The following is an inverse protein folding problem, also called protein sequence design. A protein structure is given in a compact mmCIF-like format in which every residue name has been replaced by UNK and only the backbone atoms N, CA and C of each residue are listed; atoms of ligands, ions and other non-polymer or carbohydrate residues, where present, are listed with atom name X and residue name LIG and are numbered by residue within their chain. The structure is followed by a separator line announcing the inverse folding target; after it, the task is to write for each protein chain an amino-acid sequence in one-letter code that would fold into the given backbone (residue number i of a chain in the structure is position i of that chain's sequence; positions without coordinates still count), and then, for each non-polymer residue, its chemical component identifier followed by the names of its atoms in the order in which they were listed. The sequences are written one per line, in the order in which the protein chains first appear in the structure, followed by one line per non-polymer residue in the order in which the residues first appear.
data_IF_068403624531
#
_entry.id   IF_068403624531
#
_cell.length_a   1.000
_cell.length_b   1.000
_cell.length_c   1.000
_cell.angle_alpha   90.00
_cell.angle_beta   90.00
_cell.angle_gamma   90.00
#
_symmetry.space_group_name_H-M   'P 1'
#
loop_
_entity.id
_entity.type
_entity.pdbx_description
1 polymer ?
#
# COMPACT_ATOMS: atom_id res chain seq x y z
N UNK A 1 20.40 62.10 23.67
CA UNK A 1 21.22 61.22 22.19
C UNK A 1 22.37 60.26 22.58
N UNK A 2 22.14 59.16 22.63
CA UNK A 2 23.00 58.53 23.69
C UNK A 2 22.53 57.36 24.62
N UNK A 3 22.94 56.35 24.60
CA UNK A 3 22.03 54.92 25.00
C UNK A 3 22.33 54.64 26.53
N UNK A 4 20.94 54.36 27.39
CA UNK A 4 21.55 52.88 28.11
C UNK A 4 20.37 52.21 28.43
N UNK A 5 20.81 50.85 28.13
CA UNK A 5 20.32 49.39 28.14
C UNK A 5 19.40 49.21 29.84
N UNK A 6 18.25 48.51 30.08
CA UNK A 6 17.96 48.25 30.88
C UNK A 6 17.42 46.54 30.91
N UNK A 7 17.39 45.99 31.22
CA UNK A 7 17.09 44.11 31.35
C UNK A 7 16.03 44.35 32.58
N UNK A 8 15.30 43.43 32.29
CA UNK A 8 13.91 43.04 33.18
C UNK A 8 14.22 41.55 33.77
N UNK A 9 14.16 41.61 34.80
CA UNK A 9 14.57 40.13 35.56
C UNK A 9 12.60 40.25 36.38
N UNK A 10 12.11 39.01 36.11
CA UNK A 10 11.25 38.32 36.63
C UNK A 10 11.01 37.47 37.72
N UNK A 11 11.28 37.48 39.16
CA UNK A 11 11.49 36.82 39.95
C UNK A 11 10.05 35.69 40.02
N UNK A 12 10.13 34.81 40.97
CA UNK A 12 8.68 34.06 41.63
C UNK A 12 9.00 34.15 42.35
N UNK A 13 7.42 33.98 42.84
CA UNK A 13 7.18 33.69 44.81
C UNK A 13 7.42 32.38 44.71
N UNK A 14 7.77 31.81 46.16
CA UNK A 14 7.32 30.65 46.14
C UNK A 14 6.61 30.99 47.76
N UNK A 15 5.53 30.10 47.58
CA UNK A 15 4.45 30.22 49.08
C UNK A 15 4.23 29.09 49.79
N UNK A 16 4.89 28.17 50.80
CA UNK A 16 4.64 27.11 51.48
C UNK A 16 3.85 27.08 52.50
N UNK A 17 3.04 26.49 53.00
CA UNK A 17 2.22 26.49 54.37
C UNK A 17 2.99 25.20 54.63
N UNK A 18 3.49 25.01 56.45
CA UNK A 18 3.40 23.76 57.10
C UNK A 18 2.15 23.25 57.52
N UNK A 19 2.54 21.70 57.84
CA UNK A 19 0.90 21.66 58.94
C UNK A 19 1.56 19.85 59.20
N UNK A 20 1.48 19.97 60.72
CA UNK A 20 1.32 18.95 61.88
C UNK A 20 1.81 17.56 61.73
N UNK A 21 2.37 16.89 62.35
CA UNK A 21 3.10 15.38 62.20
C UNK A 21 1.69 15.42 63.21
N UNK A 22 0.71 14.03 63.16
CA UNK A 22 0.30 13.57 63.78
C UNK A 22 0.44 11.81 63.76
N UNK A 23 0.15 11.12 65.13
CA UNK A 23 0.59 9.95 65.57
C UNK A 23 -0.38 8.51 64.52
N UNK A 24 0.66 7.49 63.76
CA UNK A 24 0.33 6.17 63.05
C UNK A 24 -0.49 5.53 64.25
N UNK A 25 -1.86 4.37 63.99
CA UNK A 25 -1.44 3.36 64.44
C UNK A 25 -1.70 2.48 63.24
N UNK A 26 -0.93 1.48 63.44
CA UNK A 26 -1.02 -0.10 62.59
C UNK A 26 -2.28 -0.99 62.52
N UNK A 27 -2.37 -1.18 61.44
CA UNK A 27 -3.14 -2.49 61.01
C UNK A 27 -2.75 -2.58 59.64
N UNK A 28 -2.68 -3.79 59.26
CA UNK A 28 -2.53 -4.28 57.76
C UNK A 28 -4.16 -4.42 56.97
N UNK A 29 -4.15 -4.34 55.83
CA UNK A 29 -5.16 -4.18 55.04
C UNK A 29 -4.78 -4.15 53.08
N UNK A 30 -5.16 -5.62 53.28
CA UNK A 30 -4.97 -6.29 51.38
C UNK A 30 -5.24 -5.30 50.73
N UNK A 31 -4.62 -5.34 49.54
CA UNK A 31 -5.47 -4.55 48.17
C UNK A 31 -6.67 -5.30 47.63
N UNK A 32 -7.71 -4.70 46.85
CA UNK A 32 -8.49 -5.96 46.37
C UNK A 32 -8.11 -5.81 44.78
N UNK A 33 -9.10 -7.15 44.71
CA UNK A 33 -8.32 -7.39 43.03
C UNK A 33 -8.27 -6.38 41.96
N UNK A 34 -7.19 -7.02 41.00
CA UNK A 34 -7.58 -5.63 39.50
C UNK A 34 -8.27 -7.02 38.90
N UNK A 35 -9.61 -6.37 38.33
CA UNK A 35 -10.10 -6.95 37.25
C UNK A 35 -9.44 -6.84 35.94
N UNK A 36 -8.73 -7.56 35.23
CA UNK A 36 -8.36 -7.36 34.18
C UNK A 36 -9.66 -7.39 32.95
N UNK A 37 -9.90 -6.32 32.56
CA UNK A 37 -10.94 -6.57 31.47
C UNK A 37 -9.97 -7.07 30.26
N UNK A 38 -10.11 -8.46 29.86
CA UNK A 38 -10.08 -8.76 28.80
C UNK A 38 -10.41 -7.96 27.44
N UNK A 39 -9.57 -7.83 26.60
CA UNK A 39 -10.39 -7.25 25.11
C UNK A 39 -10.94 -7.98 24.24
N UNK A 40 -12.43 -6.98 24.41
CA UNK A 40 -13.19 -7.60 23.42
C UNK A 40 -12.86 -7.87 22.19
N UNK A 41 -12.93 -8.73 21.28
CA UNK A 41 -12.72 -9.29 20.02
C UNK A 41 -13.17 -8.72 18.94
N UNK A 42 -11.94 -7.88 18.17
CA UNK A 42 -12.09 -7.67 16.68
C UNK A 42 -13.31 -8.48 15.89
N UNK A 43 -13.77 -7.44 15.61
CA UNK A 43 -15.68 -8.32 14.63
C UNK A 43 -14.13 -8.33 12.85
N UNK A 44 -14.23 -9.55 12.76
CA UNK A 44 -13.47 -9.58 11.54
C UNK A 44 -14.57 -9.53 10.70
N UNK A 45 -14.70 -8.59 9.90
CA UNK A 45 -15.42 -8.84 8.29
C UNK A 45 -14.74 -9.82 7.57
N UNK A 46 -15.26 -10.80 7.20
CA UNK A 46 -15.10 -12.24 7.15
C UNK A 46 -15.11 -12.13 5.68
N UNK A 47 -14.38 -11.82 4.57
CA UNK A 47 -13.74 -12.75 3.46
C UNK A 47 -13.70 -13.95 3.83
N UNK A 48 -14.86 -14.86 2.87
CA UNK A 48 -14.25 -16.24 3.50
C UNK A 48 -13.52 -16.80 2.69
N UNK A 49 -12.31 -17.40 3.19
CA UNK A 49 -12.06 -18.75 2.94
C UNK A 49 -12.01 -19.57 3.60
N UNK A 50 -12.16 -21.13 2.82
CA UNK A 50 -12.74 -22.41 3.65
C UNK A 50 -11.76 -22.99 4.56
N UNK A 51 -12.05 -23.66 5.33
CA UNK A 51 -11.12 -24.25 6.47
C UNK A 51 -10.17 -25.00 6.50
N UNK A 52 -8.59 -24.49 7.07
CA UNK A 52 -8.23 -25.55 6.93
C UNK A 52 -7.90 -26.11 8.44
N UNK A 53 -7.47 -27.30 8.86
CA UNK A 53 -7.16 -28.14 10.19
C UNK A 53 -6.55 -27.23 10.88
N UNK A 54 -7.41 -26.97 12.16
CA UNK A 54 -5.60 -26.26 13.53
C UNK A 54 -4.92 -27.40 13.74
N UNK A 55 -4.09 -26.84 14.11
CA UNK A 55 -2.70 -27.54 14.61
C UNK A 55 -2.14 -26.47 15.91
N UNK A 56 -1.87 -26.90 16.96
CA UNK A 56 -1.98 -26.17 17.94
C UNK A 56 -0.26 -25.08 18.16
N UNK A 57 -0.50 -24.28 18.76
CA UNK A 57 1.20 -23.65 19.81
C UNK A 57 2.32 -24.10 19.34
N UNK A 58 3.23 -23.49 19.45
CA UNK A 58 4.82 -23.22 19.28
C UNK A 58 5.38 -22.23 18.99
N UNK A 59 6.03 -21.12 19.76
CA UNK A 59 6.78 -19.84 18.95
C UNK A 59 7.95 -20.41 19.22
N UNK A 60 8.56 -20.55 17.67
CA UNK A 60 10.04 -20.25 17.49
C UNK A 60 10.18 -19.69 16.28
N UNK A 61 11.06 -19.26 16.36
CA UNK A 61 11.58 -18.71 15.34
C UNK A 61 11.96 -19.70 14.03
N UNK A 62 11.19 -19.41 12.55
CA UNK A 62 11.33 -20.31 11.51
C UNK A 62 11.81 -19.58 10.49
N UNK A 63 13.12 -19.15 10.69
CA UNK A 63 13.63 -19.01 9.05
C UNK A 63 12.92 -19.48 7.86
N UNK A 64 12.29 -19.32 7.01
CA UNK A 64 11.68 -19.64 6.07
C UNK A 64 12.45 -20.40 5.28
N UNK A 65 13.40 -21.12 5.13
CA UNK A 65 14.13 -21.73 3.98
C UNK A 65 13.25 -22.01 2.92
N UNK A 66 13.21 -21.16 2.37
CA UNK A 66 12.18 -21.67 0.82
C UNK A 66 13.01 -22.60 -0.03
N UNK A 67 12.56 -23.64 0.25
CA UNK A 67 13.81 -24.56 -1.03
C UNK A 67 12.61 -24.83 -2.00
N UNK A 68 12.83 -24.02 -2.59
CA UNK A 68 12.95 -23.42 -3.89
C UNK A 68 13.55 -24.26 -4.93
N UNK A 69 14.17 -25.20 -5.26
CA UNK A 69 14.46 -26.33 -5.37
C UNK A 69 13.35 -27.74 -5.95
N UNK A 70 13.33 -27.73 -4.91
CA UNK A 70 12.44 -28.77 -4.50
C UNK A 70 10.95 -28.46 -5.58
N UNK A 71 10.11 -27.12 -5.17
CA UNK A 71 9.45 -26.43 -6.04
C UNK A 71 9.41 -26.59 -7.82
N UNK A 72 10.45 -26.22 -8.10
CA UNK A 72 10.83 -26.30 -9.26
C UNK A 72 11.29 -27.70 -9.81
N UNK A 73 11.49 -28.72 -9.26
CA UNK A 73 11.52 -30.29 -9.41
C UNK A 73 10.61 -30.99 -9.74
N UNK A 74 9.66 -30.35 -9.17
CA UNK A 74 8.31 -30.38 -8.98
C UNK A 74 7.71 -30.00 -10.61
N UNK A 75 8.11 -28.74 -11.10
CA UNK A 75 7.09 -28.35 -11.73
C UNK A 75 8.19 -28.81 -13.43
N UNK A 76 9.24 -28.87 -13.04
CA UNK A 76 10.10 -29.64 -14.36
C UNK A 76 9.17 -31.09 -14.55
N UNK A 77 8.98 -31.90 -13.64
CA UNK A 77 8.56 -33.03 -13.80
C UNK A 77 7.21 -32.76 -14.34
N UNK A 78 6.35 -31.60 -14.18
CA UNK A 78 5.13 -31.26 -14.35
C UNK A 78 5.05 -31.18 -16.25
N UNK A 79 6.14 -30.08 -16.73
CA UNK A 79 6.63 -29.24 -17.86
C UNK A 79 7.06 -30.33 -18.59
N UNK A 80 7.79 -31.93 -18.33
CA UNK A 80 8.36 -32.75 -19.37
C UNK A 80 7.52 -33.52 -20.30
N UNK A 81 7.04 -33.31 -20.11
CA UNK A 81 5.49 -33.40 -21.13
C UNK A 81 4.81 -32.70 -21.76
N UNK A 82 5.05 -31.50 -22.06
CA UNK A 82 4.49 -30.38 -22.94
C UNK A 82 5.89 -29.81 -23.64
N UNK A 83 5.39 -30.68 -25.19
CA UNK A 83 6.52 -30.03 -26.36
C UNK A 83 7.10 -28.43 -26.26
N UNK A 84 7.78 -27.47 -25.94
CA UNK A 84 7.75 -26.25 -26.27
C UNK A 84 7.44 -25.99 -27.66
N UNK A 85 6.17 -24.86 -28.08
CA UNK A 85 5.75 -24.85 -29.38
C UNK A 85 6.63 -22.91 -29.34
N UNK A 86 7.19 -23.36 -30.15
CA UNK A 86 8.02 -21.93 -30.22
C UNK A 86 7.36 -21.21 -31.33
N UNK A 87 6.24 -20.38 -30.83
CA UNK A 87 5.47 -19.33 -31.65
C UNK A 87 6.57 -18.12 -32.32
N UNK A 88 6.72 -18.82 -33.48
CA UNK A 88 7.32 -17.93 -34.73
C UNK A 88 6.72 -15.75 -34.00
N UNK A 89 7.48 -15.39 -33.64
CA UNK A 89 6.52 -13.82 -34.19
C UNK A 89 6.24 -13.93 -35.32
N UNK A 90 4.64 -13.58 -35.02
CA UNK A 90 3.41 -12.83 -36.19
C UNK A 90 4.22 -11.48 -36.93
N UNK A 91 5.14 -11.24 -35.95
CA UNK A 91 5.41 -9.36 -36.65
C UNK A 91 6.94 -9.68 -36.51
N UNK A 92 7.67 -8.54 -37.45
CA UNK A 92 9.04 -9.00 -36.83
C UNK A 92 9.86 -8.43 -35.85
N UNK A 93 8.84 -8.06 -34.85
CA UNK A 93 9.30 -7.16 -33.77
C UNK A 93 10.07 -8.20 -32.51
N UNK A 94 11.02 -7.44 -32.08
CA UNK A 94 11.39 -8.27 -30.88
C UNK A 94 10.76 -8.23 -30.01
N UNK A 95 10.52 -9.12 -29.00
CA UNK A 95 9.87 -9.49 -28.50
C UNK A 95 10.71 -9.63 -26.39
N UNK A 96 10.44 -8.59 -25.68
CA UNK A 96 11.24 -8.76 -23.88
C UNK A 96 9.75 -9.04 -23.11
N UNK A 97 10.36 -9.37 -22.22
CA UNK A 97 10.15 -10.11 -20.99
C UNK A 97 10.27 -8.82 -19.83
N UNK A 98 9.18 -8.25 -18.93
CA UNK A 98 9.00 -7.39 -18.13
C UNK A 98 8.24 -8.40 -17.07
N UNK A 99 9.04 -8.28 -16.00
CA UNK A 99 8.17 -8.79 -14.62
C UNK A 99 8.05 -8.09 -13.18
N UNK A 100 6.61 -7.45 -13.04
CA UNK A 100 6.37 -6.70 -12.05
C UNK A 100 6.63 -7.67 -10.59
N UNK A 101 7.47 -6.96 -9.75
CA UNK A 101 7.44 -7.05 -8.36
C UNK A 101 7.61 -6.19 -7.18
N UNK A 102 7.54 -6.78 -6.28
CA UNK A 102 7.14 -5.71 -4.89
C UNK A 102 6.23 -6.32 -4.43
N UNK A 103 5.81 -5.78 -2.84
CA UNK A 103 4.90 -5.99 -1.53
C UNK A 103 3.66 -5.44 -2.11
N UNK A 104 2.88 -5.81 -1.01
CA UNK A 104 1.23 -5.70 -0.93
C UNK A 104 1.37 -4.31 -0.92
N UNK A 105 0.37 -3.96 -1.71
CA UNK A 105 -0.17 -2.56 -1.85
C UNK A 105 1.30 -1.29 -2.82
N UNK A 106 2.41 -1.88 -3.05
CA UNK A 106 3.78 -1.05 -4.07
C UNK A 106 2.66 -0.49 -5.07
N UNK A 107 1.61 -0.95 -5.22
CA UNK A 107 0.94 0.07 -6.38
C UNK A 107 1.46 -0.54 -8.10
N UNK A 108 2.03 -2.47 -7.56
CA UNK A 108 2.52 -3.24 -8.91
C UNK A 108 1.18 -2.76 -10.13
N UNK A 109 -0.07 -3.35 -9.57
CA UNK A 109 -1.76 -3.14 -10.50
C UNK A 109 -2.16 -1.95 -11.01
N UNK A 110 -1.29 -1.10 -10.47
CA UNK A 110 -1.81 0.39 -11.01
C UNK A 110 -0.74 0.85 -12.14
N UNK A 111 0.13 -0.01 -11.49
CA UNK A 111 0.88 0.69 -12.42
C UNK A 111 1.10 0.00 -14.25
N UNK A 112 0.30 -1.61 -13.88
CA UNK A 112 0.25 -2.59 -14.68
C UNK A 112 -1.23 -1.61 -15.08
N UNK A 113 -2.00 -1.62 -15.20
CA UNK A 113 -3.06 -1.05 -15.17
C UNK A 113 -2.83 0.16 -16.18
N UNK A 114 -1.91 1.40 -15.88
CA UNK A 114 -0.92 2.64 -16.27
C UNK A 114 -0.80 2.23 -18.16
N UNK A 115 0.33 0.97 -17.42
CA UNK A 115 1.08 0.93 -18.87
C UNK A 115 0.05 -0.10 -20.18
N UNK A 116 -1.31 -0.58 -19.73
CA UNK A 116 -2.29 -1.15 -20.52
C UNK A 116 -2.73 -0.14 -21.31
N UNK A 117 -3.19 0.84 -20.45
CA UNK A 117 -3.77 2.01 -20.99
C UNK A 117 -2.98 2.85 -22.13
N UNK A 118 -1.45 3.43 -21.70
CA UNK A 118 -0.60 4.03 -22.50
C UNK A 118 -0.37 2.98 -23.34
N UNK A 119 0.29 1.74 -23.47
CA UNK A 119 0.95 1.15 -24.87
C UNK A 119 0.09 -0.34 -24.81
N UNK A 120 -0.70 -0.77 -24.26
CA UNK A 120 -1.62 -1.86 -24.13
C UNK A 120 -2.87 -1.20 -25.09
N UNK A 121 -3.67 -2.44 -24.97
CA UNK A 121 -5.17 -2.20 -25.59
C UNK A 121 -5.90 -0.77 -25.00
N UNK A 122 -5.86 -0.93 -23.96
CA UNK A 122 -6.82 -0.09 -22.22
C UNK A 122 -7.88 -0.94 -22.29
N UNK A 123 -8.73 0.05 -21.53
CA UNK A 123 -10.14 -0.56 -21.13
C UNK A 123 -11.00 -0.17 -22.06
N UNK A 124 -11.64 -1.60 -22.28
CA UNK A 124 -13.13 -1.08 -23.08
C UNK A 124 -14.30 -0.61 -22.43
N UNK A 125 -15.02 -0.42 -23.18
CA UNK A 125 -16.14 0.62 -22.22
C UNK A 125 -17.01 -1.13 -21.45
N UNK A 126 -16.82 -2.12 -22.31
CA UNK A 126 -17.44 -3.53 -21.29
C UNK A 126 -16.72 -3.49 -19.87
N UNK A 127 -15.33 -3.81 -20.41
CA UNK A 127 -14.60 -3.97 -19.14
C UNK A 127 -14.18 -3.08 -17.88
N UNK A 128 -14.38 -1.27 -18.55
CA UNK A 128 -15.27 -0.72 -17.23
C UNK A 128 -16.04 -0.77 -16.57
N UNK A 129 -17.18 -1.26 -17.62
CA UNK A 129 -18.46 -1.22 -16.86
C UNK A 129 -17.89 -2.73 -15.34
N UNK A 130 -17.28 -3.69 -15.57
CA UNK A 130 -17.03 -4.32 -14.91
C UNK A 130 -16.25 -3.97 -13.34
N UNK A 131 -15.72 -3.23 -13.74
CA UNK A 131 -15.22 -2.25 -12.36
C UNK A 131 -16.22 -1.87 -11.24
N UNK A 132 -17.63 -1.37 -11.72
CA UNK A 132 -18.72 -0.84 -11.04
C UNK A 132 -18.82 -0.99 -9.51
N UNK A 133 -19.11 -2.49 -9.67
CA UNK A 133 -19.27 -3.33 -8.26
C UNK A 133 -18.10 -3.16 -7.41
N UNK A 134 -17.11 -3.29 -7.88
CA UNK A 134 -15.93 -3.49 -7.28
C UNK A 134 -15.71 -1.94 -6.61
N UNK A 135 -15.36 -0.79 -7.47
CA UNK A 135 -15.35 1.03 -7.29
C UNK A 135 -16.67 0.80 -6.07
N UNK A 136 -17.85 0.35 -5.92
CA UNK A 136 -19.01 0.62 -4.73
C UNK A 136 -18.71 -0.18 -3.82
N UNK A 137 -18.67 -0.89 -3.65
CA UNK A 137 -17.91 -1.85 -2.41
C UNK A 137 -16.33 -0.96 -2.13
N UNK A 138 -15.36 -0.80 -2.45
CA UNK A 138 -14.42 -0.06 -2.47
C UNK A 138 -14.48 0.97 -1.45
N UNK A 139 -16.38 2.04 -1.93
CA UNK A 139 -16.09 3.49 -1.47
C UNK A 139 -17.58 3.12 -0.43
N UNK A 140 -18.11 2.80 -0.15
CA UNK A 140 -18.74 2.18 1.03
C UNK A 140 -18.12 1.47 2.11
N UNK A 141 -17.66 0.26 1.87
CA UNK A 141 -16.27 -0.13 3.08
C UNK A 141 -15.52 0.83 3.22
N UNK A 142 -14.49 1.45 2.38
CA UNK A 142 -13.65 2.24 3.17
C UNK A 142 -14.74 3.72 3.97
N UNK A 143 -15.68 3.94 4.06
CA UNK A 143 -16.59 4.61 4.89
C UNK A 143 -16.99 4.43 5.84
N UNK A 144 -17.24 2.89 5.83
CA UNK A 144 -17.52 2.19 6.82
C UNK A 144 -16.11 1.80 8.24
N UNK A 145 -15.26 1.81 7.71
CA UNK A 145 -13.97 1.55 8.37
C UNK A 145 -13.56 3.26 9.03
N UNK A 146 -13.73 3.83 8.49
CA UNK A 146 -13.68 5.18 8.64
C UNK A 146 -14.98 5.26 9.93
N UNK A 147 -16.52 5.44 10.11
CA UNK A 147 -17.08 5.25 11.25
C UNK A 147 -16.48 4.59 12.22
N UNK A 148 -16.28 3.08 11.76
CA UNK A 148 -15.53 2.16 12.77
C UNK A 148 -14.50 2.81 13.54
N UNK A 149 -13.40 3.34 13.09
CA UNK A 149 -12.22 3.46 13.75
C UNK A 149 -12.78 4.78 14.26
N UNK A 150 -13.51 5.28 14.19
CA UNK A 150 -13.89 7.07 14.08
C UNK A 150 -14.58 6.47 16.07
N UNK A 151 -15.76 6.02 16.13
CA UNK A 151 -16.62 5.56 16.75
C UNK A 151 -15.53 4.69 18.30
N UNK A 152 -14.75 3.94 17.79
CA UNK A 152 -13.68 3.23 18.37
C UNK A 152 -12.39 4.17 18.96
N UNK A 153 -12.38 5.73 18.47
CA UNK A 153 -11.41 6.65 18.98
C UNK A 153 -11.28 6.66 20.34
N UNK A 154 -10.29 7.05 21.29
CA UNK A 154 -9.83 7.76 21.90
C UNK A 154 -9.97 9.42 22.13
N UNK A 155 -9.78 9.63 20.57
CA UNK A 155 -9.39 11.21 20.71
C UNK A 155 -10.77 12.03 20.05
N UNK A 156 -11.40 12.50 20.71
CA UNK A 156 -12.59 13.09 21.29
C UNK A 156 -12.58 14.27 19.72
N UNK A 157 -11.64 14.05 19.01
CA UNK A 157 -11.35 15.09 18.03
C UNK A 157 -12.23 14.05 16.50
N UNK A 158 -11.91 12.75 16.88
CA UNK A 158 -11.92 11.90 15.90
C UNK A 158 -13.94 11.38 15.77
N UNK A 159 -14.20 11.66 16.81
CA UNK A 159 -16.18 11.00 16.77
C UNK A 159 -16.66 12.01 16.05
N UNK A 160 -17.54 10.98 15.55
CA UNK A 160 -18.77 11.52 14.43
C UNK A 160 -19.67 12.55 15.19
N UNK A 161 -19.94 13.64 14.30
CA UNK A 161 -20.85 14.84 15.10
C UNK A 161 -22.31 14.13 15.37
N UNK A 162 -23.05 14.52 16.36
CA UNK A 162 -24.51 14.04 16.63
C UNK A 162 -25.28 14.15 15.22
N UNK A 163 -25.35 15.22 14.56
CA UNK A 163 -25.50 15.55 13.22
C UNK A 163 -25.55 14.32 12.49
N UNK A 164 -24.73 13.74 11.98
CA UNK A 164 -24.26 13.15 10.95
C UNK A 164 -24.79 11.80 11.38
N UNK A 165 -25.77 11.46 13.01
CA UNK A 165 -25.40 9.81 13.38
C UNK A 165 -26.13 8.97 12.26
N UNK A 166 -27.61 9.89 11.84
CA UNK A 166 -28.50 8.77 11.13
C UNK A 166 -27.49 8.46 9.87
N UNK A 167 -27.03 9.19 9.24
CA UNK A 167 -26.06 9.26 8.28
C UNK A 167 -24.80 8.08 7.96
N UNK A 168 -24.01 7.96 9.63
CA UNK A 168 -23.30 6.70 9.65
C UNK A 168 -23.91 5.43 9.89
N UNK A 169 -25.45 5.38 10.82
CA UNK A 169 -26.17 4.32 10.67
C UNK A 169 -26.32 4.18 9.62
N UNK A 170 -26.87 4.66 8.45
CA UNK A 170 -27.44 3.94 7.31
C UNK A 170 -26.03 3.78 6.43
N UNK A 171 -24.99 4.01 6.18
CA UNK A 171 -23.66 3.33 6.12
C UNK A 171 -23.69 2.09 6.73
N UNK A 172 -23.55 2.39 7.79
CA UNK A 172 -23.10 1.00 8.93
C UNK A 172 -23.82 -0.48 8.35
N UNK A 173 -24.70 0.21 7.79
CA UNK A 173 -26.35 -1.19 7.68
C UNK A 173 -26.06 -2.08 7.01
N UNK A 174 -25.35 -0.88 5.69
CA UNK A 174 -25.35 -1.75 4.31
C UNK A 174 -24.29 -2.67 4.18
N UNK A 175 -24.49 -4.02 3.46
CA UNK A 175 -23.99 -5.62 3.37
C UNK A 175 -22.55 -5.16 2.31
N UNK A 176 -21.73 -6.00 2.75
CA UNK A 176 -20.99 -6.07 2.00
C UNK A 176 -20.88 -6.11 0.07
N UNK A 177 -21.91 -6.75 -0.44
CA UNK A 177 -21.83 -6.29 -1.76
C UNK A 177 -23.54 -4.99 -2.02
N UNK A 178 -23.16 -4.26 -1.33
CA UNK A 178 -24.52 -3.34 -1.84
C UNK A 178 -23.86 -2.24 -2.65
N UNK A 179 -25.14 -1.62 -3.13
CA UNK A 179 -25.04 -1.09 -4.59
C UNK A 179 -24.61 0.36 -3.99
N UNK A 180 -23.96 1.51 -4.63
CA UNK A 180 -23.82 2.57 -4.17
C UNK A 180 -24.92 3.31 -4.87
N UNK A 181 -26.15 3.38 -4.20
CA UNK A 181 -27.48 4.00 -4.73
C UNK A 181 -27.17 5.91 -4.18
N UNK A 182 -28.04 5.96 -4.94
CA UNK A 182 -28.03 7.86 -4.80
C UNK A 182 -28.25 8.04 -2.80
N UNK A 183 -29.44 7.63 -2.28
CA UNK A 183 -28.99 7.82 -0.80
C UNK A 183 -27.86 7.26 -0.03
N UNK A 184 -27.34 6.50 -0.32
CA UNK A 184 -25.81 5.87 0.44
C UNK A 184 -25.11 7.00 -0.01
N UNK A 185 -24.77 7.65 -1.22
CA UNK A 185 -24.05 8.28 -1.71
C UNK A 185 -23.97 10.02 -0.48
N UNK A 186 -25.62 10.05 -0.92
CA UNK A 186 -26.00 11.31 0.09
C UNK A 186 -25.28 11.17 1.32
N UNK A 187 -25.33 10.11 2.23
CA UNK A 187 -25.21 9.75 3.43
C UNK A 187 -23.36 9.69 3.32
N UNK A 188 -22.77 9.21 2.67
CA UNK A 188 -21.44 9.23 2.61
C UNK A 188 -21.15 10.48 2.14
N UNK A 189 -21.30 11.50 1.25
CA UNK A 189 -21.23 13.04 1.03
C UNK A 189 -21.22 13.67 2.03
N UNK A 190 -21.58 13.27 3.46
CA UNK A 190 -22.73 14.34 4.48
C UNK A 190 -21.49 13.76 5.46
N UNK A 191 -21.35 12.42 5.26
CA UNK A 191 -19.86 12.08 6.48
C UNK A 191 -18.47 12.79 6.09
N UNK A 192 -18.46 12.45 4.71
CA UNK A 192 -17.46 13.07 4.28
C UNK A 192 -17.19 14.73 4.29
N UNK A 193 -17.85 15.34 5.10
CA UNK A 193 -18.12 16.46 5.59
C UNK A 193 -17.94 16.85 6.70
N UNK A 194 -17.62 15.38 7.95
CA UNK A 194 -17.60 16.22 8.67
C UNK A 194 -16.07 15.90 9.87
N UNK A 195 -16.08 16.46 11.05
CA UNK A 195 -14.74 16.87 11.07
C UNK A 195 -14.28 15.69 11.78
N UNK A 196 -14.85 15.09 12.42
CA UNK A 196 -14.49 13.67 13.26
C UNK A 196 -13.90 12.86 11.79
N UNK A 197 -14.81 12.85 11.18
CA UNK A 197 -14.34 11.69 9.93
C UNK A 197 -13.02 12.20 9.41
N UNK A 198 -13.00 13.02 9.17
CA UNK A 198 -11.63 13.98 8.61
C UNK A 198 -10.41 13.55 9.28
N UNK A 199 -10.75 14.01 10.62
CA UNK A 199 -9.43 13.98 11.69
C UNK A 199 -9.35 12.13 11.51
N UNK A 200 -9.98 11.22 11.73
CA UNK A 200 -9.83 9.98 11.54
C UNK A 200 -9.32 9.68 10.21
N UNK A 201 -9.94 9.84 9.06
CA UNK A 201 -8.87 9.69 7.92
C UNK A 201 -7.57 10.27 7.95
N UNK A 202 -7.43 11.22 8.57
CA UNK A 202 -5.67 12.22 8.95
C UNK A 202 -5.19 10.81 9.65
N UNK A 203 -5.39 10.25 10.44
CA UNK A 203 -5.20 9.26 10.93
C UNK A 203 -4.92 7.41 10.54
N UNK A 204 -5.10 7.73 8.93
CA UNK A 204 -5.14 6.60 8.53
C UNK A 204 -4.48 5.46 8.30
N UNK A 205 -3.06 6.09 8.66
CA UNK A 205 -1.69 5.20 8.84
C UNK A 205 -1.85 3.96 10.16
N UNK A 206 -3.13 4.00 11.09
CA UNK A 206 -2.82 3.16 11.87
C UNK A 206 -4.17 2.24 11.51
N UNK A 207 -4.46 2.13 10.44
CA UNK A 207 -5.55 1.13 9.98
C UNK A 207 -5.41 1.10 8.74
N UNK A 208 -6.29 0.10 8.22
CA UNK A 208 -6.52 -0.38 7.02
C UNK A 208 -7.39 0.37 5.86
N UNK A 209 -7.11 1.59 5.22
CA UNK A 209 -7.84 2.05 4.53
C UNK A 209 -7.51 2.20 2.90
N UNK A 210 -7.83 1.69 1.86
CA UNK A 210 -7.36 2.09 0.79
C UNK A 210 -7.11 3.66 0.19
N UNK A 211 -5.98 3.78 -0.52
CA UNK A 211 -5.44 5.00 -0.52
C UNK A 211 -6.77 6.00 -1.64
N UNK A 212 -7.54 5.24 -2.44
CA UNK A 212 -8.32 5.62 -3.29
C UNK A 212 -9.52 6.14 -2.82
N UNK A 213 -9.57 6.06 -1.99
CA UNK A 213 -10.64 6.40 -0.57
C UNK A 213 -11.01 7.20 -0.61
N UNK A 214 -10.46 8.48 -0.43
CA UNK A 214 -10.80 10.37 -0.30
C UNK A 214 -11.74 10.70 -2.11
N UNK A 215 -10.55 10.22 -3.19
CA UNK A 215 -11.03 10.54 -4.34
C UNK A 215 -12.35 9.97 -5.07
N UNK A 216 -13.18 8.63 -4.13
CA UNK A 216 -14.32 8.30 -4.37
C UNK A 216 -15.15 9.33 -3.23
N UNK A 217 -14.73 9.92 -2.15
CA UNK A 217 -15.81 10.34 -1.34
C UNK A 217 -16.08 11.48 -1.54
N UNK A 218 -15.23 12.52 -2.68
CA UNK A 218 -15.30 14.09 -3.25
C UNK A 218 -16.49 13.56 -4.31
N UNK A 219 -16.34 12.98 -5.14
CA UNK A 219 -17.36 12.59 -5.91
C UNK A 219 -18.14 11.79 -6.16
N UNK A 220 -18.24 11.24 -4.93
CA UNK A 220 -19.51 9.87 -4.56
C UNK A 220 -20.97 10.02 -5.42
N UNK A 221 -21.09 11.31 -5.65
CA UNK A 221 -21.95 11.57 -6.27
C UNK A 221 -22.34 11.30 -7.51
N UNK A 222 -21.08 11.36 -8.33
CA UNK A 222 -20.78 10.81 -9.55
C UNK A 222 -20.89 9.37 -9.85
N UNK A 223 -20.43 8.93 -8.93
CA UNK A 223 -20.58 7.33 -8.90
C UNK A 223 -21.53 6.97 -8.55
N UNK A 224 -22.52 6.85 -7.97
CA UNK A 224 -23.98 6.72 -7.70
C UNK A 224 -25.00 7.05 -8.62
N UNK A 225 -24.51 7.63 -10.01
CA UNK A 225 -25.11 7.97 -11.19
C UNK A 225 -25.96 6.79 -11.67
N UNK A 226 -27.46 6.82 -12.32
CA UNK A 226 -27.79 5.92 -13.25
C UNK A 226 -27.04 6.13 -14.17
N UNK A 227 -26.14 4.85 -14.93
CA UNK A 227 -25.34 4.98 -16.14
C UNK A 227 -23.90 5.21 -16.02
N UNK A 228 -23.39 5.55 -14.59
CA UNK A 228 -22.06 5.62 -14.69
C UNK A 228 -21.28 4.63 -15.45
N UNK A 229 -20.57 5.40 -15.88
CA UNK A 229 -19.09 4.11 -16.75
C UNK A 229 -18.02 4.70 -15.57
N UNK A 230 -16.97 3.96 -15.43
CA UNK A 230 -15.68 3.85 -14.18
C UNK A 230 -14.51 4.63 -15.53
N UNK A 231 -14.19 5.78 -14.72
CA UNK A 231 -13.35 6.74 -16.06
C UNK A 231 -11.99 5.66 -15.75
N UNK A 232 -10.65 5.95 -16.86
CA UNK A 232 -9.82 5.35 -16.29
C UNK A 232 -9.18 5.89 -15.09
N UNK A 233 -9.38 6.99 -14.75
CA UNK A 233 -8.88 7.39 -12.87
C UNK A 233 -9.51 6.98 -12.28
N UNK A 234 -10.91 6.21 -11.82
CA UNK A 234 -11.76 5.08 -11.26
C UNK A 234 -11.08 3.67 -11.36
N UNK A 235 -10.56 3.50 -12.75
CA UNK A 235 -9.79 2.04 -12.55
C UNK A 235 -8.90 2.17 -12.11
N UNK A 236 -7.43 2.84 -11.87
CA UNK A 236 -6.08 3.22 -11.54
C UNK A 236 -6.45 3.06 -9.75
N UNK A 237 -7.62 4.07 -9.95
CA UNK A 237 -8.23 4.09 -7.79
C UNK A 237 -8.49 2.96 -7.10
N UNK A 238 -9.54 2.21 -7.97
CA UNK A 238 -10.00 1.33 -7.93
C UNK A 238 -8.74 -0.04 -7.15
N UNK A 239 -9.36 -0.45 -5.48
CA UNK A 239 -8.18 -1.55 -5.29
C UNK A 239 -9.32 -3.06 -5.14
N UNK A 240 -8.11 -3.94 -5.98
CA UNK A 240 -8.72 -4.88 -6.18
C UNK A 240 -7.63 -5.76 -5.49
N UNK A 241 -7.91 -6.74 -5.04
CA UNK A 241 -6.48 -7.45 -4.18
C UNK A 241 -5.88 -8.41 -5.24
N UNK A 242 -4.78 -8.43 -5.75
CA UNK A 242 -4.23 -9.45 -6.86
C UNK A 242 -4.21 -10.72 -6.36
N UNK A 243 -5.00 -11.73 -7.20
CA UNK A 243 -4.65 -13.11 -6.94
C UNK A 243 -3.99 -13.60 -8.43
N UNK A 244 -2.88 -14.60 -7.73
CA UNK A 244 -2.47 -14.90 -9.25
C UNK A 244 -1.36 -14.48 -10.22
N UNK A 245 -1.23 -14.58 -11.13
CA UNK A 245 -0.32 -13.99 -12.35
C UNK A 245 -0.98 -13.40 -13.43
N UNK A 246 -1.08 -12.26 -13.82
CA UNK A 246 -1.69 -11.80 -14.65
C UNK A 246 -0.35 -11.53 -16.11
N UNK A 247 -1.14 -11.44 -17.11
CA UNK A 247 0.12 -11.38 -18.15
C UNK A 247 -0.52 -10.52 -19.37
N UNK A 248 0.14 -9.24 -19.81
CA UNK A 248 -0.58 -8.52 -20.96
C UNK A 248 0.59 -8.74 -22.11
N UNK A 249 0.11 -7.75 -23.36
CA UNK A 249 1.15 -7.10 -23.88
C UNK A 249 1.08 -6.06 -24.24
N UNK A 250 2.44 -4.82 -24.23
CA UNK A 250 2.29 -4.10 -24.36
C UNK A 250 3.10 -3.62 -25.87
N UNK A 251 2.78 -2.39 -26.42
CA UNK A 251 3.43 -2.56 -27.58
C UNK A 251 4.01 -0.87 -27.93
N UNK A 252 5.45 -1.41 -27.97
CA UNK A 252 6.29 0.49 -28.11
C UNK A 252 6.43 0.60 -29.82
N UNK A 253 6.28 1.95 -30.20
CA UNK A 253 6.96 2.44 -31.42
C UNK A 253 6.97 3.59 -30.81
N UNK A 254 8.69 3.42 -31.36
CA UNK A 254 9.71 4.97 -30.80
C UNK A 254 10.89 4.75 -32.07
N UNK A 255 11.35 5.88 -32.87
CA UNK A 255 12.19 6.20 -33.29
C UNK A 255 12.71 5.24 -34.48
N UNK A 256 11.69 4.36 -35.36
CA UNK A 256 11.69 3.44 -35.89
C UNK A 256 11.90 1.97 -35.49
N UNK A 257 12.11 1.94 -34.37
CA UNK A 257 11.60 0.83 -32.96
C UNK A 257 10.53 -0.14 -32.92
N UNK A 258 10.35 -0.96 -33.68
CA UNK A 258 8.69 -1.79 -32.94
C UNK A 258 9.70 -3.25 -32.26
N UNK A 259 9.14 -2.95 -30.54
CA UNK A 259 9.15 -3.83 -29.79
C UNK A 259 8.04 -4.23 -29.33
N UNK A 260 7.05 -5.41 -28.42
CA UNK A 260 6.73 -6.19 -27.90
C UNK A 260 7.15 -6.54 -26.38
N UNK A 261 6.32 -6.07 -25.46
CA UNK A 261 6.42 -6.37 -23.98
C UNK A 261 5.71 -7.22 -23.48
N UNK A 262 6.07 -8.48 -23.45
CA UNK A 262 5.07 -9.29 -22.66
C UNK A 262 5.37 -8.79 -20.70
N UNK A 263 4.48 -8.14 -20.71
CA UNK A 263 4.38 -7.78 -19.29
C UNK A 263 3.44 -8.69 -18.02
N UNK A 264 3.94 -8.87 -16.82
CA UNK A 264 3.35 -9.97 -16.12
C UNK A 264 3.26 -9.10 -14.49
N UNK A 265 1.84 -8.86 -14.20
CA UNK A 265 1.56 -8.65 -12.57
C UNK A 265 1.46 -9.75 -11.82
N UNK A 266 1.82 -9.70 -10.46
CA UNK A 266 1.77 -10.75 -9.95
C UNK A 266 1.68 -10.32 -8.48
N UNK A 267 0.86 -11.06 -7.67
CA UNK A 267 0.30 -10.66 -6.14
C UNK A 267 1.75 -10.24 -5.47
N UNK A 268 1.52 -9.22 -4.70
CA UNK A 268 2.62 -8.73 -3.50
C UNK A 268 2.42 -9.23 -2.25
N UNK A 269 1.04 -9.72 -1.63
CA UNK A 269 0.93 -10.47 -0.72
C UNK A 269 2.05 -11.44 -0.01
N UNK A 270 2.08 -11.27 1.21
CA UNK A 270 3.04 -13.12 1.38
C UNK A 270 2.56 -14.27 0.74
N UNK A 271 1.17 -14.43 1.22
CA UNK A 271 0.61 -15.77 0.74
C UNK A 271 0.33 -15.56 -1.02
N UNK A 272 0.56 -14.71 -1.73
CA UNK A 272 0.59 -14.75 -2.89
C UNK A 272 2.33 -15.04 -3.68
N UNK A 273 3.29 -14.63 -3.17
CA UNK A 273 4.59 -14.72 -3.16
C UNK A 273 5.13 -15.83 -4.04
N UNK A 274 4.75 -17.06 -2.94
CA UNK A 274 5.24 -18.40 -3.32
C UNK A 274 4.83 -18.89 -5.14
N UNK A 275 3.95 -18.23 -5.84
CA UNK A 275 3.74 -17.96 -7.61
C UNK A 275 4.51 -17.54 -8.34
N UNK A 276 5.54 -16.23 -7.54
CA UNK A 276 6.57 -15.25 -8.59
C UNK A 276 7.12 -16.70 -8.95
N UNK A 277 8.05 -17.39 -8.38
CA UNK A 277 8.96 -18.42 -9.10
C UNK A 277 8.28 -18.70 -10.26
N UNK A 278 6.75 -18.72 -10.67
CA UNK A 278 6.50 -19.66 -11.99
C UNK A 278 6.73 -18.56 -13.18
N UNK A 279 7.26 -17.33 -12.85
CA UNK A 279 7.11 -16.46 -14.04
C UNK A 279 8.70 -16.21 -14.34
N UNK A 280 9.62 -16.96 -13.74
CA UNK A 280 11.19 -16.12 -13.22
C UNK A 280 11.72 -16.52 -14.95
N UNK A 281 11.66 -17.76 -15.28
CA UNK A 281 12.00 -17.76 -16.87
C UNK A 281 12.31 -16.56 -18.07
N UNK A 282 13.31 -16.67 -18.86
CA UNK A 282 13.38 -15.91 -19.77
C UNK A 282 13.21 -14.02 -19.54
N UNK A 283 13.22 -13.84 -18.31
CA UNK A 283 13.01 -11.89 -17.81
C UNK A 283 14.11 -11.17 -18.37
N UNK A 284 13.71 -10.30 -19.05
CA UNK A 284 14.32 -9.29 -19.53
C UNK A 284 14.70 -8.17 -19.26
N UNK A 285 13.89 -7.83 -17.66
CA UNK A 285 13.55 -6.94 -16.67
C UNK A 285 13.16 -6.83 -15.16
N UNK A 286 13.02 -6.54 -14.38
CA UNK A 286 12.56 -6.45 -13.28
C UNK A 286 12.19 -5.61 -12.85
N UNK A 287 10.86 -4.95 -12.93
CA UNK A 287 10.48 -3.34 -12.51
C UNK A 287 10.11 -3.97 -11.06
N UNK A 288 10.55 -3.43 -10.09
CA UNK A 288 10.39 -3.57 -8.69
C UNK A 288 9.90 -2.19 -7.93
N UNK A 289 8.25 -2.41 -7.26
CA UNK A 289 7.41 -1.16 -7.21
C UNK A 289 7.55 -1.52 -5.42
N UNK A 290 7.80 0.05 -5.16
CA UNK A 290 8.01 0.23 -3.55
C UNK A 290 7.10 1.56 -3.49
N UNK A 291 6.24 1.44 -2.10
CA UNK A 291 5.31 2.72 -1.98
C UNK A 291 6.16 3.38 -1.10
N UNK A 292 6.93 4.44 -1.24
CA UNK A 292 7.64 5.00 -0.38
C UNK A 292 6.73 5.69 0.52
N UNK A 293 5.36 6.06 0.16
CA UNK A 293 4.48 6.78 1.02
C UNK A 293 3.72 5.78 2.71
N UNK A 294 4.41 4.71 2.33
CA UNK A 294 3.81 3.77 3.37
C UNK A 294 4.83 3.08 4.74
N UNK A 295 5.75 4.34 4.63
CA UNK A 295 6.98 4.25 6.09
C UNK A 295 6.49 4.23 7.07
N UNK A 296 5.32 4.55 7.52
CA UNK A 296 4.34 4.60 8.76
C UNK A 296 3.26 4.08 8.68
N UNK A 297 3.17 2.71 8.29
CA UNK A 297 2.48 1.33 8.12
C UNK A 297 2.63 0.10 8.33
N UNK A 298 1.86 -0.27 8.84
CA UNK A 298 1.79 -1.91 8.75
C UNK A 298 1.03 -2.75 8.14
N UNK A 299 1.95 -4.14 8.11
CA UNK A 299 1.26 -4.67 7.07
C UNK A 299 -0.12 -5.29 7.33
N UNK A 300 -1.19 -5.23 6.22
CA UNK A 300 -2.63 -6.13 6.65
C UNK A 300 -2.16 -7.55 7.29
N UNK A 301 -1.49 -8.01 6.63
CA UNK A 301 -1.34 -9.81 7.62
C UNK A 301 -0.90 -9.99 8.65
N UNK A 302 0.07 -9.48 9.10
CA UNK A 302 0.29 -9.35 11.02
C UNK A 302 0.00 -8.16 11.90
N UNK A 303 -0.30 -7.01 11.21
CA UNK A 303 -0.36 -5.65 11.61
C UNK A 303 0.86 -5.15 13.02
N UNK A 304 1.78 -5.75 12.26
CA UNK A 304 2.91 -5.77 13.00
C UNK A 304 4.73 -5.36 12.21
N UNK A 305 4.74 -5.94 11.09
CA UNK A 305 5.85 -5.07 10.62
C UNK A 305 5.44 -4.11 9.28
N UNK A 306 6.23 -2.95 9.90
CA UNK A 306 6.47 -1.93 8.80
C UNK A 306 6.04 -2.20 7.30
N UNK A 307 5.47 -1.46 6.48
CA UNK A 307 5.33 -2.16 4.85
C UNK A 307 6.68 -1.64 4.08
N UNK A 308 7.62 -0.56 4.75
CA UNK A 308 8.90 -0.09 3.44
C UNK A 308 9.74 -1.03 4.39
N UNK A 309 9.86 -1.56 5.21
CA UNK A 309 11.04 -2.98 5.90
C UNK A 309 11.07 -3.85 4.84
N UNK A 310 9.39 -4.13 5.10
CA UNK A 310 8.90 -5.85 3.89
C UNK A 310 9.38 -5.63 2.86
N UNK A 311 9.22 -4.22 2.32
CA UNK A 311 9.41 -3.73 0.77
C UNK A 311 10.92 -4.12 0.91
N UNK A 312 11.58 -3.78 1.52
CA UNK A 312 13.59 -3.99 1.39
C UNK A 312 13.55 -5.07 2.01
N UNK A 313 13.30 -5.88 2.89
CA UNK A 313 13.61 -7.23 2.91
C UNK A 313 13.30 -8.10 1.27
N UNK A 314 11.64 -7.90 0.87
CA UNK A 314 11.53 -8.47 -0.50
C UNK A 314 12.37 -8.24 -1.63
N UNK A 315 13.02 -6.96 -1.66
CA UNK A 315 13.95 -6.53 -3.06
C UNK A 315 15.31 -7.09 -2.36
N UNK A 316 15.92 -7.20 -0.92
CA UNK A 316 17.04 -7.94 -0.95
C UNK A 316 17.06 -9.38 -1.53
N UNK A 317 15.49 -10.50 -1.06
CA UNK A 317 15.62 -11.60 -1.49
C UNK A 317 15.80 -11.71 -3.07
N UNK A 318 14.54 -10.46 -3.66
CA UNK A 318 14.43 -10.71 -5.11
C UNK A 318 15.99 -10.18 -5.93
N UNK A 319 16.65 -9.40 -5.22
CA UNK A 319 17.70 -8.62 -5.83
C UNK A 319 19.21 -9.70 -5.75
N UNK A 320 19.29 -10.43 -4.48
CA UNK A 320 20.12 -11.46 -4.84
C UNK A 320 19.69 -13.34 -4.81
N UNK A 321 18.74 -12.93 -6.02
CA UNK A 321 18.27 -14.24 -6.50
C UNK A 321 19.00 -14.64 -7.64
N UNK A 322 19.00 -15.94 -7.72
CA UNK A 322 20.29 -16.68 -8.47
C UNK A 322 18.82 -16.36 -10.27
N UNK A 323 17.92 -16.59 -9.48
CA UNK A 323 17.11 -16.14 -10.87
C UNK A 323 17.37 -14.98 -11.73
N UNK A 324 17.71 -13.67 -11.13
CA UNK A 324 17.96 -12.41 -11.85
C UNK A 324 19.33 -12.43 -11.59
N UNK A 325 20.45 -13.12 -11.48
CA UNK A 325 21.79 -12.42 -11.49
C UNK A 325 22.20 -12.10 -12.75
N UNK A 326 21.81 -12.20 -13.92
CA UNK A 326 22.02 -11.27 -15.12
C UNK A 326 20.91 -10.30 -15.77
N UNK A 327 20.16 -10.25 -14.89
CA UNK A 327 18.88 -9.53 -15.10
C UNK A 327 18.56 -8.28 -14.76
N UNK A 328 18.58 -7.05 -15.21
CA UNK A 328 18.38 -5.90 -15.08
C UNK A 328 17.10 -5.79 -14.44
N UNK A 329 17.38 -4.75 -12.97
CA UNK A 329 16.49 -4.32 -12.19
C UNK A 329 16.18 -2.58 -12.11
N UNK A 330 15.32 -2.54 -12.38
CA UNK A 330 14.66 -1.14 -12.13
C UNK A 330 13.84 -0.85 -11.17
N UNK A 331 14.41 -0.01 -10.46
CA UNK A 331 13.70 0.87 -8.86
C UNK A 331 12.59 1.45 -9.07
N UNK A 332 11.40 1.48 -8.93
CA UNK A 332 9.95 2.48 -9.20
C UNK A 332 10.13 2.67 -7.70
N UNK A 333 9.95 3.70 -7.08
CA UNK A 333 9.48 4.59 -5.92
C UNK A 333 8.11 5.16 -6.22
N UNK A 334 6.87 4.39 -5.99
CA UNK A 334 5.66 4.57 -6.13
C UNK A 334 5.36 5.49 -5.29
N UNK A 335 3.90 6.46 -5.02
CA UNK A 335 3.49 6.81 -4.39
C UNK A 335 3.80 8.46 -3.62
N UNK A 336 4.88 8.52 -4.81
CA UNK A 336 5.30 10.00 -4.42
C UNK A 336 4.20 11.42 -3.86
N UNK A 337 3.31 11.22 -4.48
CA UNK A 337 2.05 12.16 -4.44
C UNK A 337 1.72 12.18 -2.90
N UNK A 338 1.83 10.77 -2.35
CA UNK A 338 0.72 10.20 -1.28
C UNK A 338 2.41 10.86 -0.10
N UNK A 339 3.48 10.78 -0.55
CA UNK A 339 4.63 10.58 0.39
C UNK A 339 4.57 12.19 0.49
N UNK A 340 4.47 13.10 -0.51
CA UNK A 340 4.81 14.68 0.02
C UNK A 340 3.67 15.16 0.73
N UNK A 341 2.45 14.81 0.28
CA UNK A 341 1.13 14.69 1.42
C UNK A 341 1.25 14.48 2.78
N UNK A 342 1.78 13.37 3.21
CA UNK A 342 2.26 12.97 4.46
C UNK A 342 3.14 13.82 4.94
N UNK A 343 4.80 14.40 4.28
CA UNK A 343 5.38 15.28 4.90
C UNK A 343 4.90 16.92 5.22
N UNK A 344 4.10 17.34 4.08
CA UNK A 344 3.38 18.56 4.01
C UNK A 344 2.21 18.34 5.35
N UNK A 345 1.41 17.43 5.60
CA UNK A 345 0.58 17.23 6.43
C UNK A 345 1.48 16.99 8.28
N UNK A 346 2.94 17.11 8.16
CA UNK A 346 4.03 17.11 9.63
C UNK A 346 4.28 15.64 10.10
N UNK A 347 3.58 14.31 8.97
CA UNK A 347 4.21 13.02 9.29
C UNK A 347 5.54 13.28 8.92
N UNK A 348 6.18 12.46 10.88
CA UNK A 348 7.56 12.77 10.60
C UNK A 348 7.99 11.47 10.03
N UNK A 349 9.73 11.22 9.18
CA UNK A 349 9.98 10.18 8.30
C UNK A 349 10.60 9.45 9.93
N UNK A 350 10.28 8.67 10.85
CA UNK A 350 11.29 7.87 11.83
C UNK A 350 11.68 6.61 11.43
N UNK A 351 13.21 6.11 10.86
CA UNK A 351 13.28 5.49 10.12
C UNK A 351 14.79 5.29 11.60
N UNK A 352 15.43 4.00 11.21
CA UNK A 352 16.87 3.09 12.17
C UNK A 352 17.92 3.94 11.36
N UNK A 353 18.79 4.53 11.39
CA UNK A 353 19.31 5.38 10.94
C UNK A 353 19.38 6.52 10.24
N UNK A 354 18.86 7.38 9.85
CA UNK A 354 18.46 8.22 9.53
C UNK A 354 18.22 9.64 10.58
N UNK A 355 18.98 10.40 10.74
CA UNK A 355 19.49 11.77 11.41
C UNK A 355 19.20 12.90 10.43
N UNK A 356 19.29 12.93 9.50
CA UNK A 356 18.80 13.57 8.51
C UNK A 356 17.42 14.58 8.36
N UNK A 357 17.38 15.87 7.80
CA UNK A 357 16.02 16.57 7.53
C UNK A 357 15.20 16.03 6.89
N UNK A 358 14.06 16.75 7.77
CA UNK A 358 12.83 15.97 7.57
C UNK A 358 11.85 16.89 6.31
N UNK A 359 12.83 16.94 5.25
CA UNK A 359 12.51 17.53 3.27
C UNK A 359 12.60 16.20 2.32
N UNK A 360 11.56 16.59 1.72
CA UNK A 360 11.84 15.66 0.71
C UNK A 360 12.82 14.40 0.18
N UNK A 361 13.86 15.71 -0.44
CA UNK A 361 14.96 15.76 -1.37
C UNK A 361 16.08 14.44 0.11
N UNK A 362 16.24 14.96 0.77
CA UNK A 362 16.99 14.46 1.97
C UNK A 362 16.13 12.69 1.92
N UNK A 363 14.77 12.51 2.85
CA UNK A 363 14.35 11.17 2.50
C UNK A 363 14.41 9.92 1.63
N UNK A 364 14.23 10.92 0.34
CA UNK A 364 13.72 10.16 -0.71
C UNK A 364 15.35 9.67 -1.13
N UNK A 365 16.52 10.66 -0.64
CA UNK A 365 17.73 9.88 -0.72
C UNK A 365 18.80 9.15 0.07
N UNK A 366 18.08 9.28 1.05
CA UNK A 366 18.07 7.99 2.06
C UNK A 366 17.16 7.00 1.77
N UNK A 367 16.20 6.40 1.48
CA UNK A 367 15.47 5.40 0.62
C UNK A 367 15.69 4.94 -0.02
N UNK A 368 16.53 5.62 -0.80
CA UNK A 368 16.96 5.13 -2.72
C UNK A 368 17.99 4.54 -2.09
N UNK A 369 19.04 5.07 -0.88
CA UNK A 369 20.31 4.57 -0.54
C UNK A 369 19.84 3.20 0.41
N UNK A 370 19.12 2.78 0.98
CA UNK A 370 18.32 1.88 2.19
C UNK A 370 18.66 0.54 0.74
N UNK A 371 17.20 0.86 -0.08
CA UNK A 371 17.65 0.29 -1.64
C UNK A 371 18.64 -0.75 -2.68
N UNK A 372 19.28 0.36 -2.59
CA UNK A 372 20.61 0.23 -3.22
C UNK A 372 21.85 -0.66 -2.45
N UNK A 373 21.92 -0.50 -1.49
CA UNK A 373 22.37 -1.33 -0.29
C UNK A 373 21.89 -2.69 -0.51
N UNK A 374 20.89 -3.33 -0.56
CA UNK A 374 20.72 -4.27 -0.58
C UNK A 374 20.45 -5.01 -1.91
N UNK A 375 21.24 -4.23 -3.06
CA UNK A 375 21.04 -4.39 -4.20
C UNK A 375 22.56 -5.05 -4.34
N UNK A 376 22.35 -5.55 -5.85
CA UNK A 376 23.73 -6.45 -6.27
C UNK A 376 24.87 -5.35 -6.34
N UNK A 377 25.93 -5.87 -5.93
CA UNK A 377 27.20 -5.31 -6.10
C UNK A 377 27.88 -4.65 -7.96
N UNK A 378 27.16 -5.73 -8.46
CA UNK A 378 28.27 -5.91 -9.63
C UNK A 378 26.64 -5.36 -10.71
N UNK A 379 25.46 -4.78 -10.56
CA UNK A 379 24.51 -4.36 -11.59
C UNK A 379 24.11 -2.31 -11.20
N UNK A 380 24.28 -1.81 -11.90
CA UNK A 380 23.41 -0.73 -12.37
C UNK A 380 22.44 -1.08 -11.71
N UNK A 381 21.89 -0.24 -10.79
CA UNK A 381 20.33 -0.17 -10.62
C UNK A 381 19.90 1.08 -10.73
N UNK A 382 18.88 1.09 -11.35
CA UNK A 382 17.97 2.24 -12.30
C UNK A 382 16.96 2.80 -11.08
N UNK A 383 17.31 3.57 -10.95
CA UNK A 383 15.90 4.42 -9.98
C UNK A 383 15.20 5.67 -10.74
N UNK A 384 13.65 5.43 -10.11
CA UNK A 384 12.67 6.51 -10.50
C UNK A 384 11.49 6.28 -9.39
N UNK A 385 11.66 7.78 -9.50
CA UNK A 385 10.22 8.46 -8.54
C UNK A 385 8.95 8.56 -9.42
N UNK A 386 7.76 8.27 -9.22
CA UNK A 386 6.84 7.82 -9.45
C UNK A 386 5.21 8.02 -9.40
N UNK A 387 4.77 8.67 -9.80
CA UNK A 387 3.11 8.34 -9.22
C UNK A 387 2.35 8.12 -10.25
N UNK A 388 2.30 6.70 -9.90
CA UNK A 388 1.46 5.47 -11.07
C UNK A 388 -0.18 5.79 -11.58
N UNK A 389 -0.47 6.36 -10.43
CA UNK A 389 -2.17 7.24 -11.06
C UNK A 389 -1.58 8.31 -11.52
N UNK A 390 -0.88 8.66 -11.97
CA UNK A 390 -0.19 10.55 -12.80
C UNK A 390 -0.39 9.67 -14.29
N UNK A 391 -1.46 10.83 -15.06
CA UNK A 391 -1.04 10.76 -16.91
C UNK A 391 0.42 10.75 -17.32
N UNK A 392 0.68 12.10 -16.07
CA UNK A 392 2.15 12.44 -17.26
C UNK A 392 3.34 11.74 -17.34
N UNK A 393 3.30 10.51 -16.23
CA UNK A 393 4.32 9.25 -16.26
C UNK A 393 4.56 8.56 -17.66
N UNK A 394 5.61 8.85 -18.00
CA UNK A 394 5.87 8.08 -18.96
C UNK A 394 6.95 6.59 -18.98
N UNK A 395 6.77 5.62 -19.49
CA UNK A 395 8.22 4.87 -19.29
C UNK A 395 9.07 4.44 -20.26
N UNK A 396 8.52 5.29 -21.71
CA UNK A 396 9.86 5.32 -22.99
C UNK A 396 11.09 5.02 -22.37
N UNK A 397 11.46 6.02 -21.65
CA UNK A 397 12.94 5.96 -21.16
C UNK A 397 13.24 4.38 -20.67
N UNK A 398 12.61 3.90 -19.53
CA UNK A 398 12.74 2.33 -18.99
C UNK A 398 12.01 1.74 -19.95
N UNK A 399 11.36 1.05 -21.00
CA UNK A 399 11.15 0.39 -21.78
C UNK A 399 12.44 0.48 -22.79
N UNK A 400 12.90 1.40 -23.44
CA UNK A 400 13.94 1.38 -24.11
C UNK A 400 15.37 1.14 -23.91
N UNK A 401 15.33 1.63 -22.31
CA UNK A 401 16.60 0.56 -21.76
C UNK A 401 16.49 -0.80 -21.78
N UNK A 402 15.49 -0.83 -21.36
CA UNK A 402 15.59 -3.03 -21.34
C UNK A 402 15.91 -3.31 -22.92
N UNK A 403 15.45 -2.10 -24.16
CA UNK A 403 15.86 -2.47 -25.44
C UNK A 403 17.09 -2.68 -25.23
N UNK A 404 17.65 -1.62 -25.09
CA UNK A 404 18.76 -1.59 -25.26
C UNK A 404 19.84 -2.58 -24.67
N UNK A 405 19.63 -3.07 -23.56
CA UNK A 405 20.47 -3.79 -22.85
C UNK A 405 20.24 -5.23 -23.48
N UNK A 406 19.38 -5.93 -24.29
CA UNK A 406 19.31 -6.93 -24.33
C UNK A 406 19.05 -7.16 -26.06
#
# INVERSE_FOLDING_TARGET
MGATCAKVEWVWPIDHPRANVVQQPKHPVHPPPTHQVAPAPALQVACRVPPQSLVSSGASNVELKYDSDSEMKRIRRAKRHAKPRRRKPYSGAARYKLLLLGSGESGKSTFFKRMLMRYGKGYTETQRIAYIDAIHENTIDSMQTLIYESKNSTDEYCLIDETCDEAAEHVEKQYPDARLTKPIATSIHKLWGDEGIQTTYENRAEFQVPDGAAYFFEDVHRIARRGYIPSQQDILRCRERTIGIQKEVLHLESDGMNAEFDIYDVGGQRGERNKWVQVFRDVHAVLFLVAISEFDMELFEDNVTNRLQDSIDVFKMVSNSKHFADVPIVLLFNKIDLFIEKLEGGVKFEYDGYDGPQDYDSITGFIQELFEREGRSDSEIITRFICAIDESFNADDILTLVIAGN
#
